data_IF_293068366292
#
_entry.id   IF_293068366292
#
_cell.length_a   1.000
_cell.length_b   1.000
_cell.length_c   1.000
_cell.angle_alpha   90.00
_cell.angle_beta   90.00
_cell.angle_gamma   90.00
#
_symmetry.space_group_name_H-M   'P 1'
#
loop_
_entity.id
_entity.type
_entity.pdbx_description
1 polymer ?
#
# COMPACT_ATOMS: atom_id res chain seq x y z
N UNK A 1 3.46 -25.32 10.28
CA UNK A 1 3.84 -24.01 11.43
C UNK A 1 2.98 -23.97 12.81
N UNK A 2 1.80 -23.47 12.50
CA UNK A 2 0.84 -22.94 13.54
C UNK A 2 0.75 -24.57 14.77
N UNK A 3 0.69 -25.37 14.10
CA UNK A 3 0.38 -26.77 14.61
C UNK A 3 1.47 -26.69 15.74
N UNK A 4 2.71 -26.44 15.95
CA UNK A 4 4.03 -26.79 16.48
C UNK A 4 3.92 -25.50 17.26
N UNK A 5 3.47 -24.21 16.94
CA UNK A 5 3.05 -23.29 18.17
C UNK A 5 2.18 -24.00 19.34
N UNK A 6 2.46 -23.83 20.90
CA UNK A 6 1.47 -23.60 21.67
C UNK A 6 -0.15 -23.31 21.91
N UNK A 7 -0.89 -23.84 22.16
CA UNK A 7 -2.29 -23.45 22.69
C UNK A 7 -2.18 -22.37 23.25
N UNK A 8 -2.70 -21.48 23.39
CA UNK A 8 -2.96 -20.33 24.11
C UNK A 8 -1.72 -19.15 24.08
N UNK A 9 -0.72 -19.48 22.55
CA UNK A 9 -0.29 -17.68 22.12
C UNK A 9 -0.67 -17.92 21.12
N UNK A 10 -1.13 -16.43 20.96
CA UNK A 10 -1.75 -15.49 19.85
C UNK A 10 -0.38 -15.28 19.05
N UNK A 11 -0.52 -15.71 17.83
CA UNK A 11 0.55 -15.29 16.75
C UNK A 11 0.12 -14.32 15.99
N UNK A 12 1.36 -13.02 16.15
CA UNK A 12 1.51 -11.79 15.18
C UNK A 12 2.36 -11.78 13.90
N UNK A 13 1.40 -11.94 12.64
CA UNK A 13 2.36 -11.92 11.45
C UNK A 13 2.14 -10.58 10.63
N UNK A 14 3.65 -10.12 10.34
CA UNK A 14 3.52 -8.90 9.73
C UNK A 14 4.31 -9.47 8.03
N UNK A 15 3.26 -8.69 7.20
CA UNK A 15 3.09 -9.05 5.93
C UNK A 15 2.75 -8.50 4.90
N UNK A 16 3.28 -8.58 3.57
CA UNK A 16 2.86 -7.95 2.86
C UNK A 16 2.19 -8.25 1.68
N UNK A 17 0.56 -8.01 1.53
CA UNK A 17 -0.51 -8.38 0.02
C UNK A 17 -0.53 -7.66 -1.08
N UNK A 18 0.91 -7.76 -2.22
CA UNK A 18 0.86 -6.73 -2.82
C UNK A 18 -0.16 -7.99 -4.22
N UNK A 19 -1.73 -6.99 -4.83
CA UNK A 19 -1.97 -7.74 -5.72
C UNK A 19 -1.34 -9.18 -6.93
N UNK A 20 -0.07 -8.47 -7.53
CA UNK A 20 0.46 -9.34 -8.20
C UNK A 20 1.44 -10.36 -7.27
N UNK A 21 1.68 -10.20 -6.34
CA UNK A 21 2.30 -10.94 -5.25
C UNK A 21 1.57 -12.41 -5.20
N UNK A 22 -0.01 -11.87 -4.93
CA UNK A 22 -1.11 -13.11 -4.92
C UNK A 22 -0.97 -13.72 -5.87
N UNK A 23 -1.34 -13.30 -6.89
CA UNK A 23 -1.64 -13.76 -8.59
C UNK A 23 -0.20 -14.62 -8.75
N UNK A 24 0.78 -14.35 -8.41
CA UNK A 24 1.45 -14.90 -8.72
C UNK A 24 2.17 -16.27 -7.67
N UNK A 25 1.40 -16.47 -6.68
CA UNK A 25 1.61 -17.43 -5.37
C UNK A 25 2.86 -17.08 -4.54
N UNK A 26 3.29 -16.04 -4.07
CA UNK A 26 4.03 -15.32 -3.52
C UNK A 26 3.46 -15.23 -2.11
N UNK A 27 2.42 -14.44 -2.08
CA UNK A 27 2.15 -13.64 -0.83
C UNK A 27 0.39 -14.67 -0.75
N UNK A 28 0.25 -15.17 -0.10
CA UNK A 28 -1.44 -15.51 0.43
C UNK A 28 -2.62 -15.09 1.50
N UNK A 29 -3.69 -14.52 1.11
CA UNK A 29 -4.78 -13.71 1.88
C UNK A 29 -5.17 -14.80 2.79
N UNK A 30 -5.22 -15.83 2.60
CA UNK A 30 -5.63 -16.93 3.39
C UNK A 30 -5.16 -17.51 4.69
N UNK A 31 -3.94 -16.95 5.00
CA UNK A 31 -2.98 -16.52 6.08
C UNK A 31 -4.10 -15.88 6.63
N UNK A 32 -5.10 -15.40 6.99
CA UNK A 32 -5.49 -14.62 7.85
C UNK A 32 -6.44 -14.82 8.59
N UNK A 33 -7.61 -15.97 7.88
CA UNK A 33 -8.33 -16.58 9.08
C UNK A 33 -8.01 -17.80 9.27
N UNK A 34 -6.41 -18.44 9.05
CA UNK A 34 -5.90 -19.28 9.99
C UNK A 34 -5.41 -18.87 10.95
N UNK A 35 -4.38 -17.72 11.43
CA UNK A 35 -3.96 -16.87 12.26
C UNK A 35 -5.26 -16.57 13.38
N UNK A 36 -6.59 -16.16 12.83
CA UNK A 36 -7.51 -15.55 13.52
C UNK A 36 -8.12 -16.69 14.50
N UNK A 37 -7.77 -17.73 13.61
CA UNK A 37 -8.57 -19.06 14.71
C UNK A 37 -7.85 -19.14 15.41
N UNK A 38 -6.68 -19.01 15.83
CA UNK A 38 -5.63 -18.80 16.81
C UNK A 38 -5.72 -17.77 18.14
N UNK A 39 -6.32 -17.32 17.58
CA UNK A 39 -5.90 -15.68 17.99
C UNK A 39 -5.66 -14.72 17.69
N UNK A 40 -4.48 -15.11 16.69
CA UNK A 40 -3.68 -14.08 16.14
C UNK A 40 -4.00 -12.95 15.31
N UNK A 41 -2.74 -11.83 14.71
CA UNK A 41 -3.21 -10.84 14.46
C UNK A 41 -2.38 -10.82 12.84
N UNK A 42 -3.12 -10.55 11.74
CA UNK A 42 -2.27 -9.84 10.73
C UNK A 42 -2.21 -8.80 10.77
N UNK A 43 -0.72 -8.07 10.31
CA UNK A 43 -0.60 -6.43 9.78
C UNK A 43 -0.20 -6.56 8.61
N UNK A 44 -0.51 -5.61 7.72
CA UNK A 44 0.02 -5.18 6.45
C UNK A 44 1.23 -4.58 6.22
N UNK A 45 2.53 -4.42 5.60
CA UNK A 45 2.97 -3.28 5.55
C UNK A 45 3.78 -3.55 3.99
N UNK A 46 3.14 -2.41 2.98
CA UNK A 46 3.43 -2.67 1.54
C UNK A 46 5.17 -2.66 0.89
N UNK A 47 6.10 -2.14 2.29
CA UNK A 47 6.96 -1.74 2.22
C UNK A 47 8.09 -2.67 2.67
N UNK A 48 7.22 -4.31 3.18
CA UNK A 48 7.85 -4.84 4.09
C UNK A 48 8.63 -5.87 3.07
N UNK A 49 10.19 -5.94 2.93
CA UNK A 49 10.91 -6.83 2.47
C UNK A 49 11.81 -7.83 3.47
N UNK A 50 11.96 -7.04 4.75
CA UNK A 50 12.86 -7.84 6.19
C UNK A 50 12.45 -9.21 5.78
N UNK A 51 12.77 -10.25 6.34
CA UNK A 51 12.44 -11.85 6.97
C UNK A 51 13.29 -11.71 8.82
N UNK A 52 12.22 -11.89 9.00
CA UNK A 52 12.01 -11.73 10.90
C UNK A 52 11.38 -12.81 11.68
N UNK A 53 11.83 -13.39 12.27
CA UNK A 53 11.05 -14.20 13.10
C UNK A 53 11.47 -14.21 14.99
N UNK A 54 10.52 -14.05 15.89
CA UNK A 54 10.17 -14.23 16.76
C UNK A 54 9.51 -14.58 17.70
N UNK A 55 10.41 -15.15 18.97
CA UNK A 55 9.89 -15.65 20.23
C UNK A 55 10.14 -15.09 21.39
N UNK A 56 10.01 -15.68 23.20
CA UNK A 56 10.34 -14.90 23.95
C UNK A 56 11.45 -14.62 24.30
N UNK A 57 12.58 -15.52 23.40
CA UNK A 57 13.93 -16.67 24.08
C UNK A 57 14.68 -15.97 22.92
N UNK A 58 14.57 -15.62 21.35
CA UNK A 58 15.42 -15.57 20.38
C UNK A 58 14.57 -14.12 19.46
N UNK A 59 15.72 -13.98 18.58
CA UNK A 59 15.23 -13.17 17.78
C UNK A 59 16.36 -13.51 16.31
N UNK A 60 15.47 -13.79 15.07
CA UNK A 60 15.90 -14.54 13.68
C UNK A 60 16.03 -13.47 12.49
N UNK A 61 16.65 -13.11 12.03
CA UNK A 61 16.42 -12.32 11.17
C UNK A 61 18.05 -12.88 10.10
N UNK A 62 17.46 -12.52 8.19
CA UNK A 62 18.03 -12.86 7.50
C UNK A 62 17.43 -13.12 6.27
N UNK A 63 17.20 -14.03 4.95
CA UNK A 63 17.09 -14.11 3.88
C UNK A 63 15.54 -15.05 3.59
N UNK A 64 15.53 -15.92 4.63
CA UNK A 64 14.58 -17.09 4.89
C UNK A 64 13.07 -16.56 4.90
N UNK A 65 12.01 -16.39 3.63
CA UNK A 65 10.73 -16.02 3.73
C UNK A 65 10.13 -17.01 4.56
N UNK A 66 8.68 -16.41 5.13
CA UNK A 66 8.02 -18.05 5.74
C UNK A 66 7.18 -18.77 4.85
N UNK A 67 8.37 -20.15 4.52
CA UNK A 67 7.92 -20.81 3.47
C UNK A 67 8.63 -22.43 3.81
N UNK A 68 7.84 -22.93 3.46
CA UNK A 68 8.48 -24.62 3.73
C UNK A 68 9.67 -24.91 2.87
N UNK A 69 10.39 -24.72 1.77
CA UNK A 69 11.69 -24.46 1.38
C UNK A 69 12.82 -23.46 1.96
N UNK A 70 12.19 -22.54 2.53
CA UNK A 70 13.39 -21.27 3.18
C UNK A 70 13.52 -21.89 4.16
N UNK A 71 12.02 -22.71 4.95
CA UNK A 71 12.80 -22.75 5.99
C UNK A 71 13.51 -24.53 6.42
N UNK A 72 13.60 -24.89 5.41
CA UNK A 72 14.46 -26.47 5.67
C UNK A 72 13.14 -27.56 5.83
N UNK A 73 11.79 -27.08 5.39
CA UNK A 73 10.67 -28.07 5.71
C UNK A 73 10.20 -28.73 4.68
N UNK A 74 10.83 -28.39 3.26
CA UNK A 74 11.24 -29.36 1.78
C UNK A 74 12.21 -30.36 1.77
N UNK A 75 11.78 -31.22 1.18
CA UNK A 75 12.71 -32.60 0.38
C UNK A 75 13.43 -31.33 -0.51
N UNK A 76 13.70 -30.32 -1.21
CA UNK A 76 14.49 -29.45 -1.73
C UNK A 76 14.53 -28.19 -0.69
N UNK A 77 15.11 -28.14 -0.12
CA UNK A 77 15.59 -26.74 0.41
C UNK A 77 16.39 -25.49 0.07
N UNK A 78 15.93 -24.67 0.52
CA UNK A 78 16.58 -23.36 -0.15
C UNK A 78 17.85 -23.80 1.02
N UNK A 79 19.19 -22.62 0.23
CA UNK A 79 19.93 -22.36 1.17
C UNK A 79 19.98 -20.94 1.88
N UNK A 80 19.67 -20.37 2.94
CA UNK A 80 19.29 -19.40 3.52
C UNK A 80 20.36 -18.90 4.54
N UNK A 81 20.16 -17.83 4.53
CA UNK A 81 21.08 -17.30 5.78
C UNK A 81 19.89 -16.71 7.09
N UNK A 82 20.28 -17.21 8.14
CA UNK A 82 19.79 -16.77 9.15
C UNK A 82 20.55 -16.28 10.66
N UNK A 83 21.27 -15.18 10.78
CA UNK A 83 21.60 -14.97 11.85
C UNK A 83 20.73 -14.56 13.15
N UNK A 84 21.20 -15.09 14.70
CA UNK A 84 20.57 -14.52 15.77
C UNK A 84 20.93 -12.92 16.10
N UNK A 85 20.04 -12.13 16.22
CA UNK A 85 19.71 -10.75 16.64
C UNK A 85 19.41 -10.14 18.14
N UNK A 86 19.66 -9.17 18.79
CA UNK A 86 19.35 -8.76 20.08
C UNK A 86 18.04 -8.64 19.90
N UNK A 87 17.70 -8.57 21.37
CA UNK A 87 15.98 -8.06 21.67
C UNK A 87 15.94 -6.77 21.99
N UNK A 88 16.45 -6.48 22.12
CA UNK A 88 16.02 -4.31 22.12
C UNK A 88 16.02 -3.94 20.73
N UNK A 89 17.28 -4.86 19.76
CA UNK A 89 17.44 -3.60 18.43
C UNK A 89 15.96 -4.07 18.10
N UNK A 90 15.45 -5.92 17.86
CA UNK A 90 13.87 -6.14 17.37
C UNK A 90 13.10 -5.12 17.87
N UNK A 91 13.18 -5.04 18.86
CA UNK A 91 11.79 -4.06 19.80
C UNK A 91 11.63 -2.66 18.88
N UNK A 92 12.48 -2.09 18.38
CA UNK A 92 12.67 -0.69 17.97
C UNK A 92 12.41 -0.94 16.90
N UNK A 93 12.63 -2.08 16.08
CA UNK A 93 11.60 -2.79 14.99
C UNK A 93 9.95 -2.41 14.96
N UNK A 94 10.06 -4.05 15.84
CA UNK A 94 8.79 -4.08 16.27
C UNK A 94 7.94 -2.77 16.44
N UNK A 95 7.65 -2.14 16.78
CA UNK A 95 7.52 -0.65 17.22
C UNK A 95 6.90 0.34 16.10
N UNK A 96 7.92 0.32 15.19
CA UNK A 96 7.46 0.69 14.09
C UNK A 96 6.97 0.04 12.87
N UNK A 97 7.16 -1.03 12.61
CA UNK A 97 6.15 -1.90 12.03
C UNK A 97 4.63 -2.03 12.26
N UNK A 98 4.47 -2.08 13.99
CA UNK A 98 3.29 -1.82 14.45
C UNK A 98 2.82 -1.03 14.28
N UNK A 99 3.52 0.09 14.51
CA UNK A 99 3.27 1.48 14.27
C UNK A 99 2.82 2.03 13.18
N UNK A 100 2.92 1.68 12.12
CA UNK A 100 2.85 1.84 10.31
C UNK A 100 1.99 0.74 10.17
N UNK A 101 1.84 -0.52 10.26
CA UNK A 101 1.49 -1.38 9.81
C UNK A 101 -0.63 -0.96 9.57
N UNK A 102 -1.28 -1.54 8.68
CA UNK A 102 -2.26 -2.00 8.52
C UNK A 102 -2.82 -2.83 9.08
N UNK A 103 -3.66 -3.69 10.28
CA UNK A 103 -4.44 -4.61 10.46
C UNK A 103 -5.41 -5.00 9.37
N UNK A 104 -5.18 -6.21 8.78
CA UNK A 104 -5.60 -7.26 8.18
C UNK A 104 -7.10 -7.68 8.20
N UNK A 105 -8.28 -7.34 7.51
CA UNK A 105 -9.11 -7.49 7.47
C UNK A 105 -9.82 -8.29 6.61
N UNK A 106 -10.81 -8.96 6.61
CA UNK A 106 -11.54 -9.57 5.73
C UNK A 106 -11.79 -9.10 4.31
N UNK A 107 -12.04 -7.84 4.14
CA UNK A 107 -12.54 -6.77 3.64
C UNK A 107 -11.19 -6.15 2.31
N UNK A 108 -9.87 -6.13 3.15
CA UNK A 108 -8.98 -6.16 2.34
C UNK A 108 -8.14 -7.26 1.82
N UNK A 109 -8.33 -8.75 2.49
CA UNK A 109 -8.46 -9.82 1.67
C UNK A 109 -9.25 -10.09 0.39
N UNK A 110 -10.37 -10.09 0.27
CA UNK A 110 -10.83 -10.31 -0.58
C UNK A 110 -11.12 -8.97 -1.95
N UNK A 111 -10.39 -7.68 -1.55
CA UNK A 111 -10.17 -6.84 -2.34
C UNK A 111 -8.96 -7.23 -3.24
N UNK A 112 -8.17 -7.53 -2.39
CA UNK A 112 -6.61 -8.32 -3.03
C UNK A 112 -7.00 -9.42 -3.58
N UNK A 113 -7.65 -10.54 -3.35
CA UNK A 113 -7.90 -11.56 -3.99
C UNK A 113 -8.48 -11.41 -5.59
N UNK A 114 -9.63 -10.55 -5.34
CA UNK A 114 -10.38 -9.82 -6.29
C UNK A 114 -9.40 -9.07 -7.73
N UNK A 115 -8.18 -8.26 -6.81
CA UNK A 115 -7.51 -7.64 -7.75
C UNK A 115 -6.21 -8.90 -8.13
N UNK A 116 -5.87 -9.96 -7.95
CA UNK A 116 -5.46 -10.90 -8.16
C UNK A 116 -5.72 -11.79 -9.34
N UNK A 117 -7.05 -12.11 -9.04
CA UNK A 117 -7.48 -12.48 -10.03
C UNK A 117 -7.93 -12.17 -11.20
N UNK A 118 -7.84 -10.50 -11.30
CA UNK A 118 -7.98 -9.47 -12.62
C UNK A 118 -6.40 -9.77 -12.95
N UNK A 119 -5.36 -10.14 -12.57
CA UNK A 119 -4.27 -9.42 -12.66
C UNK A 119 -3.76 -10.68 -13.93
N UNK A 120 -3.82 -11.91 -13.05
CA UNK A 120 -4.02 -13.19 -13.53
C UNK A 120 -2.29 -13.82 -13.62
N UNK A 121 -1.79 -14.75 -13.51
CA UNK A 121 -0.37 -15.42 -13.43
C UNK A 121 0.47 -14.56 -13.96
N UNK A 122 1.97 -14.18 -13.66
CA UNK A 122 2.54 -13.05 -13.93
C UNK A 122 2.99 -13.88 -15.75
N UNK A 123 2.60 -12.75 -16.72
CA UNK A 123 3.77 -12.61 -18.10
C UNK A 123 5.36 -12.15 -18.01
N UNK A 124 5.83 -13.07 -17.68
CA UNK A 124 7.58 -13.30 -17.62
C UNK A 124 7.94 -11.59 -17.78
N UNK A 125 8.05 -10.91 -16.82
CA UNK A 125 8.29 -9.80 -17.24
C UNK A 125 9.93 -9.71 -15.98
N UNK A 126 11.05 -8.93 -16.51
CA UNK A 126 11.62 -8.71 -15.80
C UNK A 126 11.56 -7.49 -14.78
N UNK A 127 11.84 -7.69 -13.10
CA UNK A 127 11.65 -6.90 -12.13
C UNK A 127 12.59 -6.05 -12.21
N UNK A 128 12.79 -5.18 -12.95
CA UNK A 128 13.51 -3.73 -12.84
C UNK A 128 13.43 -3.21 -10.86
N UNK A 129 14.46 -3.47 -10.45
CA UNK A 129 14.88 -3.11 -9.52
C UNK A 129 14.80 -1.50 -9.33
N UNK A 130 13.96 -0.59 -9.20
CA UNK A 130 14.47 0.73 -9.35
C UNK A 130 14.67 1.23 -7.23
N UNK A 131 16.05 1.43 -8.02
CA UNK A 131 16.68 2.13 -6.25
C UNK A 131 15.68 2.99 -5.33
N UNK A 132 15.26 2.52 -4.54
CA UNK A 132 14.37 2.70 -3.16
C UNK A 132 15.32 4.38 -2.88
N UNK A 133 14.78 5.40 -2.82
CA UNK A 133 15.21 6.47 -1.67
C UNK A 133 14.16 6.37 -0.92
N UNK A 134 14.29 6.84 0.13
CA UNK A 134 13.59 7.61 1.32
C UNK A 134 13.22 8.35 1.51
N UNK A 135 11.81 8.50 0.49
CA UNK A 135 11.36 9.61 0.33
C UNK A 135 10.32 9.75 1.73
N UNK A 136 10.08 10.95 2.22
CA UNK A 136 8.73 11.18 3.35
C UNK A 136 7.82 11.11 2.73
N UNK A 137 6.94 11.59 3.55
CA UNK A 137 5.19 11.28 2.96
C UNK A 137 5.25 11.93 1.98
N UNK A 138 4.88 10.70 1.32
CA UNK A 138 5.14 11.01 -0.63
C UNK A 138 3.69 11.31 -0.56
N UNK A 139 3.83 12.09 -1.74
CA UNK A 139 2.41 12.83 -2.24
C UNK A 139 2.33 12.53 -3.62
N UNK A 140 0.99 12.73 -4.75
CA UNK A 140 1.20 12.86 -5.83
C UNK A 140 1.29 14.24 -6.35
N UNK A 141 2.25 14.44 -7.44
CA UNK A 141 2.99 15.27 -8.08
C UNK A 141 2.60 15.24 -9.17
N UNK A 142 1.87 14.81 -10.10
CA UNK A 142 1.50 14.83 -11.58
C UNK A 142 0.62 15.12 -11.16
N UNK A 143 0.12 16.81 -11.67
CA UNK A 143 -1.38 17.39 -11.42
C UNK A 143 -2.72 16.83 -12.22
N UNK A 144 -2.22 16.06 -13.41
CA UNK A 144 -3.46 15.63 -14.01
C UNK A 144 -3.57 13.83 -14.11
N UNK A 145 -3.83 13.34 -13.32
CA UNK A 145 -3.90 12.25 -12.89
C UNK A 145 -4.17 11.47 -14.30
N UNK A 146 -5.02 11.60 -15.38
CA UNK A 146 -5.64 11.01 -16.59
C UNK A 146 -4.39 10.64 -17.08
N UNK A 147 -3.29 11.54 -17.37
CA UNK A 147 -2.06 11.25 -17.89
C UNK A 147 -1.10 10.20 -17.62
N UNK A 148 -1.47 10.06 -16.36
CA UNK A 148 -0.67 8.44 -15.53
C UNK A 148 -0.33 7.44 -16.26
N UNK A 149 -1.78 7.26 -16.87
CA UNK A 149 -1.37 6.12 -17.77
C UNK A 149 -1.01 5.98 -19.16
N UNK A 150 -1.00 7.03 -19.43
CA UNK A 150 -0.35 7.70 -20.44
C UNK A 150 1.24 7.43 -20.79
N UNK A 151 1.42 7.59 -19.03
CA UNK A 151 3.14 7.47 -19.01
C UNK A 151 3.09 6.70 -18.43
N UNK A 152 2.53 5.29 -17.89
CA UNK A 152 2.61 3.95 -17.64
C UNK A 152 2.88 3.72 -18.80
N UNK A 153 1.73 3.47 -20.01
CA UNK A 153 1.73 2.50 -21.32
C UNK A 153 2.89 3.00 -22.34
N UNK A 154 3.05 4.20 -22.94
CA UNK A 154 3.74 4.52 -23.60
C UNK A 154 5.43 5.82 -23.43
N UNK A 155 5.44 5.44 -21.79
CA UNK A 155 6.69 5.77 -21.63
C UNK A 155 6.31 7.72 -20.97
N UNK A 156 7.21 8.00 -19.83
CA UNK A 156 6.77 9.41 -19.58
C UNK A 156 7.28 10.88 -20.61
N UNK A 157 7.90 10.52 -21.73
CA UNK A 157 8.59 11.31 -22.56
C UNK A 157 7.35 11.30 -23.75
N UNK A 158 6.15 10.87 -23.49
CA UNK A 158 5.03 11.46 -23.91
C UNK A 158 4.25 12.54 -23.76
N UNK A 159 4.70 13.31 -22.22
CA UNK A 159 4.44 14.31 -21.89
C UNK A 159 4.83 15.28 -21.64
N UNK A 160 4.98 16.81 -21.22
CA UNK A 160 5.82 18.01 -21.14
C UNK A 160 6.55 17.54 -20.09
N UNK A 161 8.43 17.73 -19.86
CA UNK A 161 8.82 17.55 -19.52
C UNK A 161 9.07 17.82 -18.11
N UNK A 162 7.94 18.50 -17.72
CA UNK A 162 7.59 18.92 -16.27
C UNK A 162 6.56 17.92 -15.49
N UNK A 163 5.68 17.77 -16.19
CA UNK A 163 4.43 16.21 -16.75
C UNK A 163 5.33 14.77 -16.46
N UNK A 164 6.34 14.83 -17.27
CA UNK A 164 7.14 13.50 -17.77
C UNK A 164 8.21 13.37 -15.92
N UNK A 165 8.19 13.72 -15.53
CA UNK A 165 9.40 14.10 -14.67
C UNK A 165 8.68 13.66 -13.28
N UNK A 166 7.30 14.36 -13.01
CA UNK A 166 6.00 14.15 -12.76
C UNK A 166 5.80 12.69 -11.89
N UNK A 167 4.88 12.10 -13.73
CA UNK A 167 4.97 10.82 -13.83
C UNK A 167 5.69 9.73 -13.25
N UNK A 168 6.80 10.29 -13.64
CA UNK A 168 7.70 9.16 -13.46
C UNK A 168 8.17 9.16 -11.84
N UNK A 169 8.22 9.93 -11.14
CA UNK A 169 8.26 10.14 -9.53
C UNK A 169 6.85 9.08 -8.91
N UNK A 170 5.80 9.81 -9.84
CA UNK A 170 4.78 9.01 -8.75
C UNK A 170 4.87 7.45 -9.29
N UNK A 171 4.42 7.13 -10.30
CA UNK A 171 5.07 5.68 -10.69
C UNK A 171 6.07 5.17 -10.49
N UNK A 172 6.98 5.94 -9.58
CA UNK A 172 8.15 4.94 -8.94
C UNK A 172 7.62 4.37 -7.70
N UNK A 173 6.72 5.51 -6.80
CA UNK A 173 6.51 5.07 -5.34
C UNK A 173 5.07 3.84 -5.74
N UNK A 174 4.40 4.12 -6.71
CA UNK A 174 3.31 3.06 -6.89
C UNK A 174 3.64 2.12 -6.89
N UNK A 175 5.04 2.00 -7.40
CA UNK A 175 5.84 0.26 -8.10
C UNK A 175 4.31 -0.31 -8.53
N UNK A 176 4.23 0.14 -9.79
CA UNK A 176 3.20 -0.66 -10.56
C UNK A 176 3.86 -1.75 -11.80
N UNK A 177 3.04 -2.64 -11.67
CA UNK A 177 3.58 -4.20 -12.53
C UNK A 177 3.79 -3.85 -13.96
N UNK A 178 4.24 -4.28 -14.85
CA UNK A 178 4.48 -3.70 -16.01
C UNK A 178 2.86 -4.46 -16.95
N UNK A 179 2.63 -3.89 -18.42
CA UNK A 179 2.07 -4.37 -19.23
C UNK A 179 0.55 -5.10 -18.29
N UNK A 180 -0.04 -3.65 -17.47
CA UNK A 180 -1.75 -3.30 -16.42
C UNK A 180 -2.50 -3.02 -18.25
N UNK A 181 -3.24 -3.26 -18.62
CA UNK A 181 -4.56 -2.60 -19.17
C UNK A 181 -5.10 -1.74 -18.26
N UNK A 182 -5.74 -0.39 -19.18
CA UNK A 182 -5.83 0.48 -18.22
C UNK A 182 -7.01 0.67 -17.21
N UNK A 183 -7.83 -0.50 -17.54
CA UNK A 183 -9.10 -0.81 -16.07
C UNK A 183 -8.26 -1.50 -14.84
N UNK A 184 -7.31 -2.32 -15.39
CA UNK A 184 -6.83 -2.59 -14.42
C UNK A 184 -4.96 -1.84 -13.37
N UNK A 185 -4.50 -1.14 -14.30
CA UNK A 185 -4.04 -0.07 -13.92
C UNK A 185 -4.75 0.56 -13.01
N UNK A 186 -5.67 1.22 -13.37
CA UNK A 186 -7.33 2.45 -12.63
C UNK A 186 -7.30 1.74 -11.35
N UNK A 187 -7.37 0.57 -11.30
CA UNK A 187 -8.30 -0.15 -9.81
C UNK A 187 -6.77 -0.47 -9.02
N UNK A 188 -5.65 -1.01 -9.79
CA UNK A 188 -4.91 -0.84 -8.53
C UNK A 188 -3.76 0.56 -8.39
N UNK A 189 -3.85 1.72 -9.05
CA UNK A 189 -3.65 3.08 -8.62
C UNK A 189 -4.57 3.27 -7.30
N UNK A 190 -5.75 3.05 -7.45
CA UNK A 190 -7.37 3.32 -6.46
C UNK A 190 -6.87 2.79 -5.47
N UNK A 191 -6.47 1.22 -5.43
CA UNK A 191 -6.11 0.52 -4.50
C UNK A 191 -4.72 0.97 -3.80
N UNK A 192 -3.25 1.47 -4.30
CA UNK A 192 -2.34 1.80 -3.69
C UNK A 192 -2.91 2.88 -3.15
N UNK A 193 -3.51 3.96 -3.39
CA UNK A 193 -3.79 5.39 -3.06
C UNK A 193 -4.76 4.92 -1.51
N UNK A 194 -5.83 4.04 -1.55
CA UNK A 194 -6.79 3.81 -0.15
C UNK A 194 -5.68 3.23 0.80
N UNK A 195 -4.48 2.59 0.16
CA UNK A 195 -3.20 1.82 1.26
C UNK A 195 -2.41 2.95 1.81
N UNK A 196 -2.49 3.87 1.48
CA UNK A 196 -1.42 4.92 1.26
C UNK A 196 -1.58 5.84 3.15
N UNK A 197 -0.72 6.36 3.57
CA UNK A 197 -0.91 7.26 4.98
C UNK A 197 -1.80 8.21 4.57
N UNK A 198 -1.31 9.50 3.78
CA UNK A 198 -1.81 10.57 3.65
C UNK A 198 -3.12 10.38 3.22
N UNK A 199 -3.76 9.42 2.37
CA UNK A 199 -4.81 9.33 2.10
C UNK A 199 -5.90 8.56 2.83
N UNK A 200 -5.56 7.78 3.74
CA UNK A 200 -6.10 7.32 5.13
C UNK A 200 -6.46 8.37 6.19
N UNK A 201 -5.73 9.26 6.34
CA UNK A 201 -6.17 9.98 7.04
C UNK A 201 -6.48 11.19 6.12
N UNK A 202 -6.73 11.58 5.17
CA UNK A 202 -7.40 12.53 4.42
C UNK A 202 -9.36 11.96 4.76
N UNK A 203 -8.91 10.36 4.42
CA UNK A 203 -10.39 9.44 4.27
C UNK A 203 -11.18 9.55 5.45
N UNK A 204 -10.33 9.47 6.62
CA UNK A 204 -11.08 9.47 7.77
C UNK A 204 -11.40 11.33 8.33
N UNK A 205 -10.83 12.42 7.48
CA UNK A 205 -11.18 13.81 7.93
C UNK A 205 -12.46 13.97 6.88
N UNK A 206 -12.76 13.28 6.13
CA UNK A 206 -13.78 13.45 4.64
C UNK A 206 -14.70 12.56 4.93
N UNK A 207 -15.00 12.06 6.51
CA UNK A 207 -16.22 11.16 7.09
C UNK A 207 -17.32 12.10 7.43
N UNK A 208 -17.15 13.44 7.10
CA UNK A 208 -18.02 14.58 7.26
C UNK A 208 -17.59 15.41 5.84
N UNK A 209 -18.87 16.07 5.15
CA UNK A 209 -18.21 17.04 4.28
C UNK A 209 -17.24 18.16 4.58
N UNK A 210 -16.55 18.40 3.97
CA UNK A 210 -15.49 19.93 4.52
C UNK A 210 -14.76 20.62 3.24
N UNK A 211 -15.19 21.77 4.02
CA UNK A 211 -14.18 22.61 2.87
C UNK A 211 -12.94 22.37 2.51
N UNK A 212 -12.82 23.10 1.12
CA UNK A 212 -11.28 22.76 0.64
C UNK A 212 -10.12 23.46 1.74
N UNK A 213 -10.68 24.53 2.38
CA UNK A 213 -9.51 25.05 3.25
C UNK A 213 -8.79 24.54 4.53
N UNK A 214 -10.76 23.52 5.14
CA UNK A 214 -10.21 22.45 6.12
C UNK A 214 -9.23 21.50 5.62
N UNK A 215 -9.14 21.26 4.26
CA UNK A 215 -8.26 19.86 3.97
C UNK A 215 -6.82 20.22 3.62
N UNK A 216 -7.17 21.64 2.97
CA UNK A 216 -5.63 22.07 2.80
C UNK A 216 -5.02 22.49 4.57
N UNK A 217 -5.32 22.50 5.54
CA UNK A 217 -4.83 22.93 6.41
C UNK A 217 -4.40 21.67 7.08
N UNK A 218 -5.13 20.90 7.23
CA UNK A 218 -4.70 19.40 7.45
C UNK A 218 -3.40 18.97 6.83
N UNK A 219 -3.55 18.84 5.38
CA UNK A 219 -1.97 18.43 4.37
C UNK A 219 -0.58 19.78 4.80
N UNK A 220 -1.17 21.07 5.21
CA UNK A 220 0.01 22.08 5.78
C UNK A 220 0.67 21.46 7.06
N UNK A 221 -0.30 21.20 8.10
CA UNK A 221 -0.04 20.70 9.20
C UNK A 221 1.02 19.23 9.51
N UNK A 222 0.43 18.10 8.58
CA UNK A 222 1.00 16.84 8.37
C UNK A 222 2.49 17.25 7.95
N UNK A 223 2.47 18.12 6.77
CA UNK A 223 3.92 18.31 6.14
C UNK A 223 4.86 19.61 6.02
N UNK A 224 4.14 19.98 7.11
CA UNK A 224 4.91 21.43 7.34
C UNK A 224 5.36 22.49 6.42
N UNK A 225 4.46 22.15 5.42
CA UNK A 225 4.19 22.82 4.04
C UNK A 225 3.97 25.04 4.60
N UNK A 226 3.99 25.49 3.38
CA UNK A 226 3.74 26.89 3.51
C UNK A 226 1.95 27.06 2.52
N UNK A 227 1.48 27.79 2.98
CA UNK A 227 -0.55 27.93 2.53
C UNK A 227 -0.42 28.00 0.98
N UNK A 228 0.70 28.16 -0.34
CA UNK A 228 0.37 27.71 -1.39
C UNK A 228 0.77 26.79 -1.80
N UNK A 229 2.22 26.07 -1.27
CA UNK A 229 2.55 24.45 -1.53
C UNK A 229 1.01 23.43 -1.24
N UNK A 230 0.43 24.20 0.20
CA UNK A 230 -0.28 23.29 0.64
C UNK A 230 -1.96 22.90 -0.34
N UNK A 231 -2.00 24.61 -0.59
CA UNK A 231 -2.99 24.53 -2.12
C UNK A 231 -2.91 23.45 -3.37
N UNK A 232 -1.47 24.01 -3.40
CA UNK A 232 -0.79 23.00 -5.04
C UNK A 232 -1.27 21.54 -4.86
N UNK A 233 -0.49 21.11 -3.48
CA UNK A 233 -0.81 19.43 -2.94
C UNK A 233 -2.25 18.96 -3.00
N UNK A 234 -3.12 20.15 -1.98
CA UNK A 234 -4.29 19.62 -2.33
C UNK A 234 -5.30 19.48 -3.00
N UNK A 235 -5.12 20.41 -3.89
CA UNK A 235 -5.49 20.51 -5.23
C UNK A 235 -5.16 18.86 -6.56
N UNK A 236 -4.20 18.70 -6.17
CA UNK A 236 -3.41 17.39 -6.61
C UNK A 236 -3.97 16.17 -6.13
N UNK A 237 -3.87 16.57 -4.96
CA UNK A 237 -4.24 15.09 -4.20
C UNK A 237 -6.07 14.69 -4.59
N UNK A 238 -6.89 15.88 -4.54
CA UNK A 238 -8.36 15.96 -4.78
C UNK A 238 -8.17 15.32 -6.72
N UNK A 239 -7.60 16.08 -7.41
CA UNK A 239 -8.07 15.03 -8.79
C UNK A 239 -6.72 13.76 -8.87
N UNK A 240 -6.68 13.21 -7.98
CA UNK A 240 -6.20 11.81 -7.83
C UNK A 240 -7.58 10.98 -7.10
N UNK A 241 -8.22 11.76 -6.03
CA UNK A 241 -9.18 11.08 -5.59
C UNK A 241 -10.03 10.96 -6.10
N UNK A 242 -10.71 12.08 -7.07
CA UNK A 242 -11.49 12.15 -8.01
C UNK A 242 -11.67 11.37 -9.16
N UNK A 243 -10.40 11.09 -9.57
CA UNK A 243 -10.12 10.19 -10.92
C UNK A 243 -10.02 8.59 -10.64
N UNK A 244 -9.89 8.52 -9.65
CA UNK A 244 -8.86 6.97 -9.14
C UNK A 244 -9.82 6.58 -8.06
N UNK A 245 -10.58 7.55 -7.99
CA UNK A 245 -11.88 7.04 -6.83
C UNK A 245 -13.31 7.80 -6.68
N UNK A 246 -13.83 7.50 -7.78
CA UNK A 246 -14.99 8.21 -8.66
C UNK A 246 -15.79 7.41 -7.48
N UNK A 247 -16.07 6.68 -7.05
CA UNK A 247 -17.13 6.03 -6.30
C UNK A 247 -17.36 6.60 -4.93
N UNK A 248 -15.87 6.60 -4.71
CA UNK A 248 -16.10 6.83 -2.97
C UNK A 248 -15.90 8.81 -2.88
N UNK A 249 -15.26 9.17 -3.68
CA UNK A 249 -15.77 11.34 -2.93
C UNK A 249 -16.35 11.39 -4.28
N UNK A 250 -17.21 12.38 -3.35
CA UNK A 250 -17.73 13.73 -4.33
C UNK A 250 -17.05 15.23 -4.53
N UNK A 251 -16.84 15.95 -4.62
CA UNK A 251 -16.47 17.41 -4.92
C UNK A 251 -18.00 18.31 -5.24
N UNK A 252 -17.98 19.49 -4.59
CA UNK A 252 -18.99 20.18 -5.00
C UNK A 252 -18.52 21.85 -4.89
N UNK A 253 -19.60 22.69 -5.68
CA UNK A 253 -19.33 23.87 -5.39
C UNK A 253 -20.22 24.74 -4.77
N UNK A 254 -20.52 25.13 -3.63
CA UNK A 254 -21.61 25.88 -3.80
C UNK A 254 -21.09 27.76 -3.13
N UNK A 255 -21.78 28.75 -3.67
CA UNK A 255 -21.43 30.04 -3.63
C UNK A 255 -20.00 30.50 -3.28
N UNK A 256 -19.16 29.96 -3.74
CA UNK A 256 -17.76 30.35 -4.29
C UNK A 256 -17.08 29.28 -2.66
N UNK A 257 -17.71 28.59 -1.86
CA UNK A 257 -16.90 27.04 -1.41
C UNK A 257 -17.29 25.89 -1.56
N UNK A 258 -15.80 25.66 -2.33
CA UNK A 258 -15.79 23.80 -2.66
C UNK A 258 -15.43 23.25 -1.23
N UNK A 259 -16.06 22.18 -1.35
CA UNK A 259 -16.99 21.33 -0.43
C UNK A 259 -16.04 19.59 -1.05
N UNK A 260 -15.61 18.93 0.04
CA UNK A 260 -15.54 17.79 -0.44
C UNK A 260 -15.96 16.51 0.71
N UNK A 261 -16.65 15.21 0.38
CA UNK A 261 -16.83 14.30 1.08
C UNK A 261 -16.68 12.98 0.21
N UNK A 262 -16.96 12.06 1.30
CA UNK A 262 -17.07 10.47 1.17
C UNK A 262 -18.84 10.98 0.49
N UNK A 263 -18.72 9.77 -0.37
CA UNK A 263 -20.17 9.24 -1.30
C UNK A 263 -20.75 8.76 -0.25
N UNK A 264 -22.03 8.62 0.27
CA UNK A 264 -22.78 7.93 0.79
C UNK A 264 -23.18 6.88 0.35
N UNK A 265 -23.35 5.39 1.02
CA UNK A 265 -23.66 3.97 0.52
C UNK A 265 -25.22 4.39 -0.06
N UNK A 266 -26.31 4.63 -0.06
CA UNK A 266 -27.21 5.46 -1.13
C UNK A 266 -26.49 6.22 -2.42
N UNK A 267 -25.73 6.00 -2.62
CA UNK A 267 -25.25 7.38 -3.78
C UNK A 267 -24.86 6.05 -4.73
N UNK A 268 -24.71 4.69 -4.40
CA UNK A 268 -23.91 3.97 -4.98
C UNK A 268 -25.19 2.94 -6.24
N UNK A 269 -25.84 3.43 -6.30
CA UNK A 269 -26.68 2.73 -7.36
C UNK A 269 -26.74 2.72 -9.14
#
# INVERSE_FOLDING_TARGET
>A
MLSVVPAGIEPVLITRWRPDEVAAGVSDTQVLPVLRARGGTVYLHDRLHAKYYRNEHRVLIGSANLTATALGWAALPNIELLVESDMAAAKALEAELLGSGVVATDEIAANVDELARLLGPPVNSPRVDIAHRPVGMWMPSLRLPADLFAAYSRGPATLTSHSAAAASSDLAVLDMPLGLERSQFERLVAHRLLHHPIFQQIDEFLAVPRRFGEVRELIGDVVGMDRHQADESWQTIMRWMLEFLPHRYKHSVNRHSEIVARRDDADRN
#
